data_IF_847310133414
#
_entry.id   IF_847310133414
#
_cell.length_a   1.000
_cell.length_b   1.000
_cell.length_c   1.000
_cell.angle_alpha   90.00
_cell.angle_beta   90.00
_cell.angle_gamma   90.00
#
_symmetry.space_group_name_H-M   'P 1'
#
loop_
_entity.id
_entity.type
_entity.pdbx_description
1 polymer ?
#
# COMPACT_ATOMS: atom_id res chain seq x y z
N UNK A 1 -16.95 9.00 25.82
CA UNK A 1 -16.18 9.06 24.47
C UNK A 1 -17.82 10.02 23.97
N UNK A 2 -17.66 10.88 23.33
CA UNK A 2 -18.16 11.88 22.95
C UNK A 2 -18.62 11.47 20.83
N UNK A 3 -20.21 11.42 20.36
CA UNK A 3 -19.76 10.81 19.73
C UNK A 3 -19.90 12.79 18.71
N UNK A 4 -19.17 12.73 17.57
CA UNK A 4 -18.85 13.98 16.78
C UNK A 4 -19.35 14.06 15.43
N UNK A 5 -20.19 14.67 14.66
CA UNK A 5 -20.97 14.69 13.19
C UNK A 5 -19.67 15.32 12.65
N UNK A 6 -18.11 16.01 12.50
CA UNK A 6 -17.37 16.39 11.84
C UNK A 6 -15.75 15.51 12.06
N UNK A 7 -15.48 14.47 10.79
CA UNK A 7 -14.51 14.08 10.49
C UNK A 7 -13.10 14.85 11.82
N UNK A 8 -12.98 15.94 11.28
CA UNK A 8 -11.81 16.77 11.92
C UNK A 8 -11.65 16.75 13.30
N UNK A 9 -13.27 16.87 14.22
CA UNK A 9 -13.23 16.55 15.76
C UNK A 9 -13.10 15.39 16.01
N UNK A 10 -13.02 14.26 15.17
CA UNK A 10 -13.52 13.23 15.94
C UNK A 10 -12.19 12.49 16.51
N UNK A 11 -11.88 11.98 17.33
CA UNK A 11 -11.08 11.12 18.37
C UNK A 11 -10.13 10.40 17.59
N UNK A 12 -8.99 10.21 17.11
CA UNK A 12 -8.46 9.54 16.31
C UNK A 12 -7.02 8.87 17.38
N UNK A 13 -7.51 7.22 16.85
CA UNK A 13 -6.17 6.23 17.17
C UNK A 13 -4.91 6.26 16.82
N UNK A 14 -4.11 6.56 17.19
CA UNK A 14 -2.76 6.13 16.80
C UNK A 14 -2.16 4.24 17.10
N UNK A 15 -1.83 3.81 16.28
CA UNK A 15 -0.98 2.71 16.76
C UNK A 15 0.61 2.69 17.01
N UNK A 16 0.63 1.83 18.57
CA UNK A 16 2.49 1.65 18.78
C UNK A 16 3.46 1.46 17.61
N UNK A 17 3.83 1.40 18.45
CA UNK A 17 5.11 0.50 17.77
C UNK A 17 5.31 -0.83 17.28
N UNK A 18 4.35 -1.35 18.21
CA UNK A 18 4.35 -3.12 17.97
C UNK A 18 2.85 -3.13 16.87
N UNK A 19 2.50 -2.07 16.70
CA UNK A 19 1.43 -2.12 15.55
C UNK A 19 -0.11 -2.38 15.90
N UNK A 20 -0.21 -2.17 17.64
CA UNK A 20 -1.25 -2.15 17.96
C UNK A 20 -2.11 -1.12 18.59
N UNK A 21 -3.52 -0.97 18.74
CA UNK A 21 -4.16 -0.16 19.46
C UNK A 21 -5.56 -0.46 20.02
N UNK A 22 -6.31 0.29 20.90
CA UNK A 22 -7.52 -0.10 21.27
C UNK A 22 -8.33 0.37 21.60
N UNK A 23 -9.96 0.83 21.44
CA UNK A 23 -10.63 1.38 21.33
C UNK A 23 -12.10 0.78 22.66
N UNK A 24 -11.57 1.82 23.52
CA UNK A 24 -12.66 1.24 24.97
C UNK A 24 -13.59 2.20 25.26
N UNK A 25 -15.13 1.69 25.72
CA UNK A 25 -16.06 2.68 25.89
C UNK A 25 -17.33 3.08 24.65
N UNK A 26 -17.47 1.98 23.70
CA UNK A 26 -18.51 1.94 22.79
C UNK A 26 -19.42 1.18 22.78
N UNK A 27 -20.78 1.19 22.47
CA UNK A 27 -21.74 0.60 23.16
C UNK A 27 -21.46 -0.98 22.02
N UNK A 28 -22.51 -1.67 22.18
CA UNK A 28 -22.86 -2.80 21.22
C UNK A 28 -23.54 -2.42 20.36
N UNK A 29 -22.90 -3.13 18.77
CA UNK A 29 -22.73 -2.52 17.27
C UNK A 29 -22.14 -2.71 16.33
N UNK A 30 -22.37 -2.53 15.21
CA UNK A 30 -21.26 -2.54 14.14
C UNK A 30 -20.51 -1.32 14.17
N UNK A 31 -19.47 -0.99 13.71
CA UNK A 31 -18.39 -0.15 13.47
C UNK A 31 -17.27 -0.72 12.37
N UNK A 32 -17.55 1.13 11.55
CA UNK A 32 -15.90 0.94 10.69
C UNK A 32 -15.09 1.77 10.80
N UNK A 33 -13.81 1.14 10.90
CA UNK A 33 -12.52 2.05 11.12
C UNK A 33 -12.25 2.55 9.69
N UNK A 34 -12.23 3.90 9.59
CA UNK A 34 -11.35 4.28 8.70
C UNK A 34 -9.61 4.53 8.81
N UNK A 35 -8.98 4.45 8.34
CA UNK A 35 -7.67 4.60 8.38
C UNK A 35 -7.53 5.99 7.48
N UNK A 36 -6.84 6.92 8.33
CA UNK A 36 -7.00 8.40 8.24
C UNK A 36 -5.20 8.34 7.50
N UNK A 37 -4.11 7.68 8.00
CA UNK A 37 -2.77 7.68 7.99
C UNK A 37 -1.88 6.64 7.59
N UNK A 38 -1.40 6.09 6.64
CA UNK A 38 -0.87 4.80 6.75
C UNK A 38 0.64 4.87 6.93
N UNK A 39 1.25 3.94 7.31
CA UNK A 39 2.54 3.66 8.22
C UNK A 39 3.63 3.94 6.71
N UNK A 40 4.85 5.10 6.64
CA UNK A 40 6.05 4.62 6.09
C UNK A 40 6.00 3.86 4.43
N UNK A 41 5.98 3.69 3.54
CA UNK A 41 6.38 2.46 2.59
C UNK A 41 4.89 1.48 2.60
N UNK A 42 3.86 2.53 3.22
CA UNK A 42 2.40 2.04 2.72
C UNK A 42 1.35 2.48 2.63
N UNK A 43 0.47 1.55 1.50
CA UNK A 43 -0.75 2.49 1.14
C UNK A 43 -1.56 2.34 1.80
N UNK A 44 -2.44 3.88 1.82
CA UNK A 44 -3.26 4.37 2.73
C UNK A 44 -4.67 3.17 2.30
N UNK A 45 -5.29 2.36 3.23
CA UNK A 45 -6.50 1.46 3.10
C UNK A 45 -7.25 2.60 2.24
N UNK A 46 -8.01 2.10 1.06
CA UNK A 46 -9.09 2.44 0.33
C UNK A 46 -10.57 2.40 0.92
N UNK A 47 -10.71 1.05 1.69
CA UNK A 47 -11.73 0.81 2.13
C UNK A 47 -11.36 0.94 3.88
N UNK A 48 -12.87 1.07 4.35
CA UNK A 48 -13.23 0.72 5.76
C UNK A 48 -13.18 -0.38 6.18
N UNK A 49 -13.17 -0.97 6.99
CA UNK A 49 -12.92 -2.19 7.82
C UNK A 49 -14.41 -2.15 8.83
N UNK A 50 -15.25 -3.20 8.93
CA UNK A 50 -16.02 -3.33 9.74
C UNK A 50 -15.55 -4.32 11.00
N UNK A 51 -16.49 -3.92 12.02
CA UNK A 51 -15.80 -4.97 13.32
C UNK A 51 -17.12 -4.55 13.94
N UNK A 52 -17.75 -5.74 14.96
CA UNK A 52 -18.77 -5.59 15.55
C UNK A 52 -18.28 -5.88 16.95
N UNK A 53 -18.84 -4.71 17.90
CA UNK A 53 -18.59 -4.64 19.63
C UNK A 53 -19.59 -5.20 20.06
N UNK A 54 -19.23 -6.44 20.53
CA UNK A 54 -20.49 -7.30 21.87
C UNK A 54 -19.56 -7.32 23.12
N UNK A 55 -20.50 -7.93 23.73
CA UNK A 55 -20.41 -8.27 25.62
C UNK A 55 -19.23 -9.59 25.07
N UNK A 56 -18.29 -8.48 25.65
CA UNK A 56 -16.64 -10.01 25.63
C UNK A 56 -16.02 -9.36 24.36
N UNK A 57 -16.13 -8.62 23.80
CA UNK A 57 -15.04 -8.11 23.10
C UNK A 57 -13.65 -7.07 22.87
N UNK A 58 -14.04 -7.19 24.37
CA UNK A 58 -12.27 -6.37 25.17
C UNK A 58 -12.45 -7.35 26.14
N UNK A 59 -11.02 -7.61 26.94
CA UNK A 59 -10.44 -8.84 27.49
C UNK A 59 -9.08 -7.78 28.14
N UNK A 60 -8.76 -7.93 29.54
CA UNK A 60 -7.59 -7.80 30.15
C UNK A 60 -6.19 -8.62 29.86
N UNK A 61 -6.84 -9.56 29.08
CA UNK A 61 -6.09 -10.64 29.34
C UNK A 61 -5.22 -11.08 28.44
N UNK A 62 -3.95 -10.06 28.15
CA UNK A 62 -3.48 -9.90 27.02
C UNK A 62 -2.30 -10.73 26.85
N UNK A 63 -1.49 -11.78 27.82
CA UNK A 63 -1.06 -12.92 27.73
C UNK A 63 -1.79 -14.24 26.83
N UNK A 64 -3.10 -14.53 27.06
CA UNK A 64 -3.35 -15.51 26.17
C UNK A 64 -3.96 -15.37 25.15
N UNK A 65 -4.17 -14.37 23.74
CA UNK A 65 -4.28 -14.03 23.13
C UNK A 65 -3.28 -13.84 22.05
N UNK A 66 -3.37 -14.54 20.48
CA UNK A 66 -2.91 -14.56 20.02
C UNK A 66 -2.93 -13.16 18.99
N UNK A 67 -2.21 -12.83 17.80
CA UNK A 67 -2.53 -12.01 16.93
C UNK A 67 -3.51 -12.09 16.41
N UNK A 68 -4.05 -13.47 16.06
CA UNK A 68 -4.81 -13.51 15.40
C UNK A 68 -6.42 -13.59 15.80
N UNK A 69 -6.45 -13.50 17.16
CA UNK A 69 -8.09 -13.12 17.76
C UNK A 69 -7.91 -11.71 17.80
N UNK A 70 -7.57 -10.59 16.97
CA UNK A 70 -8.00 -9.43 17.46
C UNK A 70 -8.02 -8.94 15.90
N UNK A 71 -9.11 -8.13 15.76
CA UNK A 71 -9.32 -7.75 14.41
C UNK A 71 -8.22 -7.03 13.52
N UNK A 72 -7.30 -7.57 12.15
CA UNK A 72 -6.01 -7.38 11.69
C UNK A 72 -6.63 -6.17 10.72
N UNK A 73 -5.76 -5.19 10.84
CA UNK A 73 -5.51 -4.29 9.98
C UNK A 73 -4.36 -4.11 8.74
N UNK A 74 -4.73 -4.87 7.93
CA UNK A 74 -3.52 -5.31 6.93
C UNK A 74 -3.45 -3.51 5.91
N UNK A 75 -2.12 -3.33 6.09
CA UNK A 75 -1.76 -2.22 5.29
C UNK A 75 -1.02 -3.27 4.01
N UNK A 76 -1.43 -2.63 2.76
CA UNK A 76 -0.64 -2.99 1.23
C UNK A 76 0.71 -2.08 1.56
N UNK A 77 1.64 -3.08 1.17
CA UNK A 77 3.06 -2.44 1.11
C UNK A 77 3.29 -2.01 -0.29
N UNK A 78 3.57 -0.49 -0.80
CA UNK A 78 4.60 -0.04 -1.78
C UNK A 78 5.45 -0.20 -2.57
N UNK A 79 5.10 -1.72 -3.58
CA UNK A 79 6.10 -1.86 -4.36
C UNK A 79 6.66 -1.10 -5.63
N UNK A 80 7.14 -0.66 -5.75
CA UNK A 80 8.36 -0.03 -6.53
C UNK A 80 8.37 -1.11 -7.84
N UNK A 81 8.17 -1.48 -8.57
CA UNK A 81 8.62 -2.05 -9.47
C UNK A 81 9.74 -2.04 -9.77
N UNK A 82 11.04 -2.59 -9.60
CA UNK A 82 11.92 -2.36 -10.44
C UNK A 82 11.99 -2.71 -11.99
N UNK A 83 11.61 -1.94 -13.22
CA UNK A 83 11.64 -1.88 -13.97
C UNK A 83 13.05 -1.80 -14.63
N UNK A 84 12.91 -2.93 -15.57
CA UNK A 84 14.48 -3.47 -16.22
C UNK A 84 15.08 -5.07 -16.10
N UNK A 85 13.92 -5.60 -16.18
CA UNK A 85 14.47 -6.82 -16.56
C UNK A 85 15.04 -7.32 -17.87
N UNK A 86 15.57 -8.79 -18.40
CA UNK A 86 15.88 -9.07 -20.02
C UNK A 86 15.04 -8.23 -20.56
N UNK A 87 13.85 -8.54 -20.55
CA UNK A 87 13.07 -7.66 -22.12
C UNK A 87 14.02 -6.06 -22.23
N UNK A 88 14.30 -5.44 -21.33
CA UNK A 88 14.62 -3.92 -21.58
C UNK A 88 15.73 -3.79 -22.11
N UNK A 89 16.53 -4.97 -22.18
CA UNK A 89 18.15 -5.36 -22.65
C UNK A 89 17.87 -6.06 -24.16
N UNK A 90 16.87 -6.59 -24.32
CA UNK A 90 16.98 -7.27 -25.83
C UNK A 90 15.98 -6.02 -26.16
N UNK A 91 14.69 -5.17 -26.22
CA UNK A 91 14.68 -3.61 -26.74
C UNK A 91 15.90 -3.15 -27.07
N UNK A 92 16.76 -2.77 -26.03
CA UNK A 92 18.00 -1.97 -26.39
C UNK A 92 18.90 -2.79 -27.29
N UNK A 93 19.13 -4.01 -27.14
CA UNK A 93 19.96 -4.04 -27.93
C UNK A 93 19.80 -4.21 -29.90
N UNK A 94 18.40 -4.57 -29.68
CA UNK A 94 17.72 -4.68 -30.77
C UNK A 94 17.77 -3.08 -31.79
N UNK A 95 17.47 -1.72 -30.89
CA UNK A 95 16.81 -0.92 -31.00
C UNK A 95 18.34 -0.06 -31.48
N UNK A 96 19.51 -0.92 -30.77
CA UNK A 96 21.05 -0.16 -31.11
C UNK A 96 21.63 -0.90 -32.53
N UNK A 97 21.19 -1.95 -32.47
CA UNK A 97 21.57 -2.51 -34.08
C UNK A 97 20.71 -2.20 -35.00
N UNK A 98 19.52 -1.57 -34.99
CA UNK A 98 18.70 -1.39 -36.09
C UNK A 98 19.31 0.42 -36.51
N UNK A 99 19.51 0.92 -35.55
CA UNK A 99 20.41 2.33 -35.28
C UNK A 99 21.77 2.19 -36.44
N UNK A 100 22.01 1.67 -35.85
CA UNK A 100 23.65 1.34 -36.37
C UNK A 100 23.44 0.89 -38.12
N UNK A 101 22.61 -0.37 -38.41
CA UNK A 101 22.66 -0.72 -39.26
C UNK A 101 21.88 0.34 -40.81
N UNK A 102 20.66 1.18 -39.60
CA UNK A 102 20.62 2.33 -40.51
C UNK A 102 21.43 3.63 -41.24
N UNK A 103 22.55 3.75 -40.01
CA UNK A 103 23.28 4.27 -39.94
C UNK A 103 24.46 3.99 -41.17
N UNK A 104 24.47 2.88 -41.65
CA UNK A 104 25.95 2.43 -42.38
C UNK A 104 24.96 2.20 -43.49
N UNK A 105 23.54 2.05 -43.81
CA UNK A 105 22.85 2.13 -45.59
C UNK A 105 22.71 3.31 -45.69
N UNK A 106 22.34 4.12 -44.90
CA UNK A 106 22.45 5.88 -45.20
C UNK A 106 23.93 6.46 -45.83
N UNK A 107 24.93 6.45 -45.12
CA UNK A 107 26.21 6.10 -45.40
C UNK A 107 26.59 6.06 -46.72
N UNK A 108 26.14 4.34 -47.29
CA UNK A 108 26.38 3.98 -48.04
C UNK A 108 25.82 4.41 -49.45
N UNK A 109 24.76 4.76 -49.18
CA UNK A 109 23.69 5.48 -50.35
C UNK A 109 24.47 6.84 -50.51
N UNK A 110 24.70 7.64 -49.50
CA UNK A 110 25.14 9.01 -49.78
C UNK A 110 27.07 9.07 -50.75
N UNK A 111 27.44 7.83 -50.33
CA UNK A 111 28.75 7.45 -51.40
C UNK A 111 28.65 7.50 -52.71
N UNK A 112 27.15 6.63 -53.04
CA UNK A 112 26.70 6.13 -54.55
C UNK A 112 26.23 7.36 -55.16
N UNK A 113 25.60 8.27 -54.58
CA UNK A 113 25.31 9.73 -54.99
C UNK A 113 26.24 10.91 -55.23
N UNK A 114 27.39 10.50 -54.80
CA UNK A 114 28.33 11.62 -54.55
C UNK A 114 29.83 10.89 -55.61
#
# INVERSE_FOLDING_TARGET
MEWVTEKNQAFTFISSTDGKFEVKGLKEGTYTLEETKAPEGYALLSTGIEFQVQRGSWTDQREKLSIEDHTQIRNKKVTIPQTGGIGTLVFTVVGLSTMVFAFIAMKKRQAEEA
#
